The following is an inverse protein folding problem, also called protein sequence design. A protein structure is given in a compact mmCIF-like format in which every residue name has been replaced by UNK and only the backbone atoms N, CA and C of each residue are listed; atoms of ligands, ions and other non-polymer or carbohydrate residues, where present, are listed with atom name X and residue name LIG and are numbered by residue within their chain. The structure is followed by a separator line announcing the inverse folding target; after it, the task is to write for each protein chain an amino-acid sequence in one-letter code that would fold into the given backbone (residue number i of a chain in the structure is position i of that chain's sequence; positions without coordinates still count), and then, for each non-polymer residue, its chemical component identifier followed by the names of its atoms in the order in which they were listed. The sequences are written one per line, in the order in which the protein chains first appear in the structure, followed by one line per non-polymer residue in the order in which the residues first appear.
data_IF_300236227916
#
_entry.id   IF_300236227916
#
_cell.length_a   1.000
_cell.length_b   1.000
_cell.length_c   1.000
_cell.angle_alpha   90.00
_cell.angle_beta   90.00
_cell.angle_gamma   90.00
#
_symmetry.space_group_name_H-M   'P 1'
#
loop_
_entity.id
_entity.type
_entity.pdbx_description
1 polymer ?
#
# COMPACT_ATOMS: atom_id res chain seq x y z
N UNK A 1 -1.51 1.98 -11.06
CA UNK A 1 -3.11 2.70 -10.26
C UNK A 1 -2.77 2.58 -8.20
N UNK A 2 -3.97 2.27 -7.58
CA UNK A 2 -3.64 2.03 -6.27
C UNK A 2 -5.42 1.30 -6.32
N UNK A 3 -5.02 0.71 -4.63
CA UNK A 3 -5.81 0.32 -3.55
C UNK A 3 -7.44 1.00 -3.31
N UNK A 4 -7.17 2.60 -3.53
CA UNK A 4 -7.85 3.50 -3.24
C UNK A 4 -9.23 3.10 -4.16
N UNK A 5 -8.80 2.85 -5.31
CA UNK A 5 -10.09 2.55 -6.16
C UNK A 5 -10.78 2.08 -5.88
N UNK A 6 -11.08 1.02 -4.62
CA UNK A 6 -12.03 -0.11 -4.37
C UNK A 6 -12.78 0.53 -3.29
N UNK A 7 -12.70 2.13 -2.60
CA UNK A 7 -13.54 2.38 -1.34
C UNK A 7 -13.37 2.01 -0.39
N UNK A 8 -13.74 1.87 0.57
CA UNK A 8 -13.77 1.16 1.62
C UNK A 8 -14.42 0.19 1.88
N UNK A 9 -14.02 -1.09 2.62
CA UNK A 9 -14.10 -2.06 3.26
C UNK A 9 -14.42 -2.65 4.75
N UNK A 10 -15.22 -3.25 5.17
CA UNK A 10 -15.30 -3.04 6.74
C UNK A 10 -14.01 -3.97 6.86
N UNK A 11 -13.88 -3.87 8.48
CA UNK A 11 -12.87 -4.82 8.71
C UNK A 11 -12.99 -6.23 9.12
N UNK A 12 -12.43 -7.34 8.95
CA UNK A 12 -12.67 -8.72 8.89
C UNK A 12 -13.16 -9.41 7.83
N UNK A 13 -13.31 -8.50 6.95
CA UNK A 13 -13.41 -9.66 5.27
C UNK A 13 -12.66 -9.98 4.55
N UNK A 14 -12.95 -10.06 3.46
CA UNK A 14 -11.76 -11.24 2.49
C UNK A 14 -11.17 -10.09 1.98
N UNK A 15 -10.03 -9.63 1.11
CA UNK A 15 -9.42 -9.20 0.33
C UNK A 15 -9.98 -8.78 -0.35
N UNK A 16 -9.31 -7.41 -1.11
CA UNK A 16 -9.81 -6.88 -2.53
C UNK A 16 -9.49 -7.74 -3.64
N UNK A 17 -9.95 -7.91 -4.37
CA UNK A 17 -9.89 -8.62 -5.25
C UNK A 17 -10.24 -7.87 -6.51
N UNK A 18 -9.17 -8.29 -7.80
CA UNK A 18 -9.15 -7.26 -9.10
C UNK A 18 -10.82 -7.65 -9.86
N UNK A 19 -11.31 -8.49 -9.59
CA UNK A 19 -12.72 -8.72 -10.02
C UNK A 19 -14.05 -7.53 -8.98
N UNK A 20 -13.64 -7.33 -8.18
CA UNK A 20 -14.58 -6.46 -7.68
C UNK A 20 -14.41 -4.90 -8.02
N UNK A 21 -16.14 -4.63 -8.59
CA UNK A 21 -16.24 -3.17 -9.27
C UNK A 21 -15.19 -2.04 -8.17
N UNK A 22 -14.51 -1.28 -9.19
CA UNK A 22 -13.90 -0.15 -8.81
C UNK A 22 -14.94 1.26 -8.88
N UNK A 23 -16.12 1.15 -8.85
CA UNK A 23 -16.76 2.01 -9.20
C UNK A 23 -17.36 3.36 -7.92
N UNK A 24 -16.81 3.24 -6.94
CA UNK A 24 -17.35 4.03 -5.82
C UNK A 24 -16.37 4.17 -5.12
N UNK A 25 -15.48 5.58 -5.87
CA UNK A 25 -13.88 5.78 -4.92
C UNK A 25 -14.44 7.11 -3.93
N UNK A 26 -13.79 6.38 -3.00
CA UNK A 26 -13.87 7.44 -1.39
C UNK A 26 -13.38 9.11 -1.53
N UNK A 27 -12.30 8.97 -2.55
CA UNK A 27 -11.60 10.62 -2.96
C UNK A 27 -11.10 10.73 -4.02
N UNK A 28 -10.96 11.91 -4.82
CA UNK A 28 -10.70 12.38 -5.92
C UNK A 28 -9.19 12.04 -6.04
N UNK A 29 -8.34 11.43 -5.73
CA UNK A 29 -7.13 10.98 -5.79
C UNK A 29 -7.64 8.97 -5.94
N UNK A 30 -8.56 8.64 -5.74
CA UNK A 30 -9.17 7.70 -5.80
C UNK A 30 -9.58 7.08 -7.82
N UNK A 31 -11.03 8.17 -7.52
CA UNK A 31 -11.53 8.62 -9.06
C UNK A 31 -10.29 8.80 -9.89
N UNK A 32 -9.30 9.70 -10.29
CA UNK A 32 -7.95 9.79 -10.79
C UNK A 32 -7.32 8.25 -11.28
N UNK A 33 -6.76 7.99 -10.46
CA UNK A 33 -6.15 6.26 -10.21
C UNK A 33 -7.26 5.71 -11.29
N UNK A 34 -8.41 5.49 -11.21
CA UNK A 34 -9.60 4.55 -11.90
C UNK A 34 -9.56 5.32 -13.03
N UNK A 35 -9.20 6.44 -13.32
CA UNK A 35 -9.32 7.30 -14.82
C UNK A 35 -8.14 6.75 -15.58
N UNK A 36 -6.66 6.65 -14.85
CA UNK A 36 -5.85 6.04 -15.40
C UNK A 36 -5.89 4.61 -15.73
N UNK A 37 -6.51 3.89 -14.93
CA UNK A 37 -6.78 2.72 -15.42
C UNK A 37 -7.53 2.22 -16.80
N UNK A 38 -8.98 3.08 -16.67
CA UNK A 38 -9.54 3.74 -18.11
C UNK A 38 -8.58 3.89 -19.25
N UNK A 39 -7.87 4.69 -18.90
CA UNK A 39 -7.12 5.26 -19.88
C UNK A 39 -6.15 4.28 -20.97
N UNK A 40 -5.60 3.42 -19.32
CA UNK A 40 -4.38 2.16 -19.74
C UNK A 40 -5.37 1.83 -20.80
N UNK A 41 -6.19 1.25 -20.52
CA UNK A 41 -7.36 -0.02 -21.39
C UNK A 41 -7.33 0.67 -22.86
N UNK A 42 -7.94 1.94 -22.71
CA UNK A 42 -8.49 2.62 -24.05
C UNK A 42 -6.59 2.60 -25.17
N UNK A 43 -5.88 3.10 -24.51
CA UNK A 43 -4.65 3.02 -25.29
C UNK A 43 -4.04 1.30 -25.91
N UNK A 44 -3.69 0.52 -24.78
CA UNK A 44 -3.89 -0.82 -25.39
C UNK A 44 -4.56 -1.58 -26.48
N UNK A 45 -6.23 -0.86 -26.27
CA UNK A 45 -7.00 -1.20 -27.82
C UNK A 45 -6.65 -0.76 -29.01
N UNK A 46 -6.64 0.80 -28.83
CA UNK A 46 -5.92 1.60 -29.90
C UNK A 46 -4.97 1.40 -30.24
N UNK A 47 -3.93 1.08 -29.78
CA UNK A 47 -2.28 0.98 -30.48
C UNK A 47 -1.79 -0.34 -29.64
N UNK A 48 -2.37 -1.11 -29.54
CA UNK A 48 -1.93 -2.73 -29.29
C UNK A 48 -0.88 -3.23 -28.54
N UNK A 49 -0.73 -2.08 -27.49
CA UNK A 49 0.26 -1.90 -26.62
C UNK A 49 -0.19 -3.01 -25.36
N UNK A 50 0.05 -4.42 -24.88
CA UNK A 50 0.14 -5.08 -23.28
C UNK A 50 0.38 -4.49 -22.85
N UNK A 51 -0.77 -3.99 -21.96
CA UNK A 51 -0.33 -3.48 -20.52
C UNK A 51 -0.93 -3.82 -19.00
N UNK A 52 -0.25 -3.90 -18.30
CA UNK A 52 -0.91 -4.56 -16.98
C UNK A 52 -0.96 -3.37 -16.07
N UNK A 53 -1.81 -2.67 -15.18
CA UNK A 53 -2.21 -2.13 -14.23
C UNK A 53 -2.29 -2.44 -12.62
N UNK A 54 -1.21 -1.81 -11.87
CA UNK A 54 -0.95 -2.44 -10.70
C UNK A 54 -1.86 -1.82 -9.89
N UNK A 55 -2.79 -2.13 -8.91
CA UNK A 55 -3.33 -1.72 -7.49
C UNK A 55 -2.13 -1.57 -6.13
N UNK A 56 -1.79 -0.62 -6.04
CA UNK A 56 -0.81 -0.49 -4.98
C UNK A 56 -1.12 -1.02 -3.50
N UNK A 57 -1.12 -1.32 -2.91
CA UNK A 57 -1.89 -1.00 -1.19
C UNK A 57 -0.64 -0.57 -0.62
N UNK A 58 -0.45 -0.42 0.66
CA UNK A 58 0.19 0.46 1.23
C UNK A 58 2.23 0.12 1.29
N UNK A 59 2.62 0.97 0.71
CA UNK A 59 4.29 0.64 0.02
C UNK A 59 4.94 1.37 1.40
N UNK A 60 6.08 0.24 1.40
CA UNK A 60 7.16 1.36 2.70
C UNK A 60 8.44 0.84 2.57
N UNK A 61 8.66 1.56 2.87
CA UNK A 61 10.61 1.53 3.09
C UNK A 61 11.51 2.75 2.83
N UNK A 62 12.94 2.25 2.59
CA UNK A 62 13.56 3.24 1.91
C UNK A 62 13.76 3.89 0.87
N UNK A 63 13.28 5.54 1.19
CA UNK A 63 13.23 5.99 0.14
C UNK A 63 11.57 6.68 -0.25
N UNK A 64 10.96 6.35 0.70
CA UNK A 64 9.07 6.41 0.87
C UNK A 64 8.92 7.83 0.88
N UNK A 65 7.85 8.29 0.33
CA UNK A 65 7.29 9.83 0.63
C UNK A 65 7.11 10.02 1.82
N UNK A 66 7.63 11.54 2.43
CA UNK A 66 7.48 11.63 3.78
C UNK A 66 6.25 11.85 4.79
N UNK A 67 4.83 12.03 3.50
CA UNK A 67 3.97 12.32 3.56
C UNK A 67 3.04 10.84 4.58
N UNK A 68 3.63 9.74 4.19
CA UNK A 68 2.97 8.25 4.51
C UNK A 68 3.86 8.22 6.43
N UNK A 69 2.61 7.62 6.72
CA UNK A 69 2.88 7.72 8.07
C UNK A 69 3.84 6.86 8.75
N UNK A 70 4.10 5.88 8.29
CA UNK A 70 5.84 5.44 9.19
C UNK A 70 6.78 6.96 8.90
N UNK A 71 6.28 7.31 8.03
CA UNK A 71 7.85 8.58 7.76
C UNK A 71 7.64 9.68 8.50
N UNK A 72 6.54 9.95 8.43
CA UNK A 72 6.21 11.24 9.38
C UNK A 72 6.39 11.06 10.73
N UNK A 73 5.90 9.65 11.28
CA UNK A 73 5.98 9.16 13.18
C UNK A 73 7.28 8.79 13.21
N UNK A 74 8.07 8.37 12.74
CA UNK A 74 9.71 8.35 12.58
C UNK A 74 9.92 9.79 12.58
N UNK A 75 9.92 10.89 12.01
CA UNK A 75 10.42 11.98 11.83
C UNK A 75 10.16 12.84 13.02
N UNK A 76 8.56 12.23 13.49
CA UNK A 76 7.86 13.25 14.88
C UNK A 76 8.89 12.39 16.03
N UNK A 77 8.77 11.00 16.27
CA UNK A 77 9.29 10.20 17.32
C UNK A 77 10.42 10.79 17.69
N UNK A 78 11.71 10.91 16.23
CA UNK A 78 12.84 11.06 16.69
C UNK A 78 13.16 12.69 17.09
N UNK A 79 12.34 13.60 16.90
CA UNK A 79 12.38 14.91 17.44
C UNK A 79 11.71 15.20 18.68
N UNK A 80 11.38 14.24 18.93
CA UNK A 80 10.25 14.30 20.52
C UNK A 80 9.34 14.95 20.51
N UNK A 81 8.49 14.97 19.14
CA UNK A 81 7.19 15.36 18.95
C UNK A 81 6.18 14.54 18.73
N UNK A 82 5.01 14.94 19.63
CA UNK A 82 3.60 13.77 19.50
C UNK A 82 3.25 13.31 17.94
N UNK A 83 2.97 11.64 17.92
CA UNK A 83 2.34 11.48 16.92
C UNK A 83 0.69 11.82 16.88
N UNK A 84 0.09 11.76 15.89
CA UNK A 84 -1.12 12.40 15.67
C UNK A 84 -1.93 11.06 15.11
N UNK A 85 -2.82 10.09 16.29
CA UNK A 85 -3.06 8.44 15.39
C UNK A 85 -5.15 8.81 15.18
N UNK A 86 -5.27 8.66 14.03
CA UNK A 86 -6.16 8.88 13.85
C UNK A 86 -7.41 7.70 13.93
N UNK A 87 -8.50 7.90 13.76
CA UNK A 87 -9.77 6.88 13.45
C UNK A 87 -9.09 5.94 15.33
N UNK A 88 -9.10 6.39 16.03
CA UNK A 88 -8.37 5.92 17.57
C UNK A 88 -7.89 4.74 17.41
N UNK A 89 -7.09 4.76 16.23
CA UNK A 89 -6.08 3.62 16.27
C UNK A 89 -6.25 1.87 15.47
N UNK A 90 -7.83 2.10 15.26
CA UNK A 90 -8.59 0.95 14.64
C UNK A 90 -8.27 0.31 13.45
N UNK A 91 -7.35 1.79 12.69
CA UNK A 91 -7.38 1.14 11.33
C UNK A 91 -6.36 0.75 10.43
N UNK A 92 -6.64 -0.49 10.11
CA UNK A 92 -5.74 -1.71 9.16
C UNK A 92 -5.00 -0.80 7.77
N UNK A 93 -3.95 -1.27 7.55
CA UNK A 93 -3.51 -1.31 6.15
C UNK A 93 -2.90 -2.59 6.22
N UNK A 94 -2.51 -2.90 4.75
CA UNK A 94 -1.62 -3.94 4.04
C UNK A 94 -0.58 -2.89 3.97
N UNK A 95 0.65 -3.29 4.91
CA UNK A 95 2.23 -2.76 4.70
C UNK A 95 2.77 -4.06 3.75
N UNK A 96 3.40 -3.42 2.50
CA UNK A 96 4.24 -3.97 1.92
C UNK A 96 5.61 -3.67 1.64
N UNK A 97 6.36 -4.25 2.08
CA UNK A 97 7.84 -3.70 1.93
C UNK A 97 8.21 -3.43 0.04
N UNK A 98 9.37 -2.29 -0.16
CA UNK A 98 9.73 -1.97 -0.95
C UNK A 98 10.39 -2.73 -1.95
N UNK A 99 11.14 -3.73 -1.61
CA UNK A 99 11.71 -5.08 -1.97
C UNK A 99 10.67 -6.40 -3.03
N UNK A 100 9.88 -6.44 -1.94
CA UNK A 100 8.93 -7.10 -2.23
C UNK A 100 8.07 -6.67 -3.74
N UNK A 101 7.20 -5.22 -3.11
CA UNK A 101 6.92 -4.79 -4.63
C UNK A 101 7.84 -4.60 -5.92
N UNK A 102 8.81 -4.41 -5.56
CA UNK A 102 10.04 -4.28 -6.65
C UNK A 102 10.23 -5.77 -7.51
N UNK A 103 9.99 -6.90 -6.55
CA UNK A 103 10.27 -8.03 -7.24
C UNK A 103 8.67 -8.44 -7.85
N UNK A 104 7.20 -7.85 -7.32
CA UNK A 104 6.24 -8.39 -8.35
C UNK A 104 6.09 -7.59 -9.25
N UNK A 105 6.58 -6.15 -9.40
CA UNK A 105 6.89 -5.42 -10.60
C UNK A 105 7.39 -5.88 -11.86
N UNK A 106 8.51 -6.57 -11.17
CA UNK A 106 9.17 -7.42 -12.34
C UNK A 106 8.91 -8.51 -13.27
N UNK A 107 8.00 -9.03 -11.92
CA UNK A 107 7.57 -10.36 -12.20
C UNK A 107 6.06 -10.33 -13.33
N UNK A 108 5.29 -8.96 -13.41
CA UNK A 108 4.49 -8.45 -14.11
C UNK A 108 4.93 -8.21 -15.09
N UNK A 109 5.78 -7.60 -15.66
CA UNK A 109 6.56 -7.14 -16.38
C UNK A 109 7.07 -8.27 -17.44
N UNK A 110 7.75 -9.02 -16.88
CA UNK A 110 8.36 -10.06 -17.70
C UNK A 110 7.46 -11.25 -17.99
N UNK A 111 6.13 -11.11 -17.53
CA UNK A 111 4.84 -12.15 -17.99
C UNK A 111 4.13 -11.15 -18.89
N UNK A 112 4.08 -10.04 -19.38
CA UNK A 112 3.00 -9.53 -20.18
C UNK A 112 1.74 -9.86 -20.61
N UNK A 113 0.30 -9.43 -20.81
CA UNK A 113 -0.53 -9.61 -21.51
C UNK A 113 -0.54 -9.58 -23.05
N UNK A 114 -1.24 -10.77 -23.42
CA UNK A 114 -1.56 -10.34 -25.12
C UNK A 114 -1.29 -8.92 -25.93
N UNK A 115 -1.20 -8.97 -26.75
CA UNK A 115 -1.10 -7.31 -27.74
C UNK A 115 -2.37 -7.52 -27.77
N UNK A 116 -2.76 -5.65 -27.41
CA UNK A 116 -3.92 -5.00 -27.40
C UNK A 116 -4.72 -5.45 -26.19
N UNK A 117 -4.18 -6.00 -25.53
CA UNK A 117 -4.63 -6.69 -24.18
C UNK A 117 -4.19 -5.41 -22.82
N UNK A 118 -5.35 -5.33 -21.71
CA UNK A 118 -5.13 -4.32 -20.64
C UNK A 118 -5.61 -5.70 -19.34
N UNK A 119 -4.49 -6.10 -18.87
CA UNK A 119 -4.99 -6.29 -17.28
C UNK A 119 -4.92 -5.58 -16.15
N UNK A 120 -5.51 -5.53 -15.10
CA UNK A 120 -5.37 -5.10 -13.68
C UNK A 120 -4.93 -6.53 -12.38
N UNK A 121 -4.04 -5.87 -11.52
CA UNK A 121 -3.32 -6.68 -10.85
C UNK A 121 -3.46 -5.94 -9.48
N UNK A 122 -3.52 -7.08 -7.96
CA UNK A 122 -3.57 -6.38 -7.07
C UNK A 122 -1.97 -6.62 -6.74
N UNK A 123 -1.02 -6.00 -6.07
CA UNK A 123 0.07 -5.84 -5.46
C UNK A 123 0.09 -5.79 -4.02
N UNK A 124 0.49 -6.04 -2.97
CA UNK A 124 0.34 -6.00 -1.15
C UNK A 124 1.02 -8.03 -0.89
N UNK A 125 1.12 -7.57 0.33
CA UNK A 125 1.95 -8.44 1.30
C UNK A 125 0.12 -9.16 1.44
N UNK A 126 -1.02 -9.24 1.95
CA UNK A 126 -2.34 -9.58 2.02
C UNK A 126 -2.40 -9.92 3.48
N UNK A 127 -1.25 -9.47 3.81
CA UNK A 127 -1.41 -8.90 5.81
C UNK A 127 -1.96 -7.97 6.60
N UNK A 128 -3.12 -8.13 6.46
CA UNK A 128 -3.69 -6.39 7.10
C UNK A 128 -2.95 -6.21 8.65
N UNK A 129 -2.27 -5.53 9.05
CA UNK A 129 -1.69 -5.04 10.06
C UNK A 129 -2.26 -3.63 10.90
N UNK A 130 -2.98 -3.45 11.81
CA UNK A 130 -3.26 -2.67 12.99
C UNK A 130 -2.43 -1.35 12.74
N UNK A 131 -2.97 -0.50 12.86
CA UNK A 131 -2.51 1.06 12.87
C UNK A 131 -1.84 0.83 14.42
N UNK A 132 -1.98 0.99 15.09
CA UNK A 132 -1.02 0.98 16.60
C UNK A 132 -0.41 -0.53 16.87
N UNK A 133 -0.38 -1.22 16.15
CA UNK A 133 0.98 -2.57 16.01
C UNK A 133 1.70 -2.11 15.45
N UNK A 134 1.71 -1.08 13.84
CA UNK A 134 2.29 -0.55 13.26
C UNK A 134 3.76 0.55 13.97
N UNK A 135 2.66 1.25 14.93
CA UNK A 135 3.37 2.35 15.77
C UNK A 135 4.38 1.20 16.96
N UNK A 136 4.16 0.46 17.39
CA UNK A 136 4.65 -0.04 18.62
C UNK A 136 5.74 -0.71 17.57
N UNK A 137 5.72 -1.43 16.58
CA UNK A 137 6.78 -2.51 16.08
C UNK A 137 7.63 -0.87 15.57
N UNK A 138 7.34 0.44 14.78
CA UNK A 138 8.42 1.63 14.62
C UNK A 138 9.01 1.57 15.80
N UNK A 139 8.08 2.02 16.94
CA UNK A 139 8.80 2.49 18.21
C UNK A 139 10.01 1.63 18.56
N UNK A 140 10.13 0.21 18.34
CA UNK A 140 11.04 -0.80 18.82
C UNK A 140 12.03 -0.48 17.71
N UNK A 141 11.58 -0.75 16.28
CA UNK A 141 12.72 0.08 15.07
C UNK A 141 13.93 1.33 15.74
N UNK A 142 13.17 2.29 15.99
CA UNK A 142 13.45 3.56 16.36
C UNK A 142 14.66 3.38 18.03
N UNK A 143 13.61 2.43 19.07
CA UNK A 143 14.26 2.41 20.49
C UNK A 143 13.75 3.53 21.25
N UNK A 144 12.80 3.97 20.62
CA UNK A 144 11.73 4.81 21.30
C UNK A 144 10.55 5.04 21.13
N UNK A 145 9.89 5.64 22.34
CA UNK A 145 8.24 4.84 22.48
C UNK A 145 7.47 7.07 21.67
N UNK A 146 6.57 6.71 21.10
CA UNK A 146 6.03 7.49 20.78
C UNK A 146 4.90 8.59 21.81
N UNK A 147 4.98 9.74 21.96
CA UNK A 147 4.03 10.29 22.57
C UNK A 147 2.51 10.06 21.61
N UNK A 148 1.73 9.48 21.63
CA UNK A 148 -0.06 9.52 20.78
C UNK A 148 -0.99 10.58 21.09
N UNK A 149 -1.20 11.14 19.86
CA UNK A 149 -2.52 11.94 20.49
C UNK A 149 -3.87 11.80 19.77
N UNK A 150 -4.71 10.88 20.57
CA UNK A 150 -5.56 9.81 19.16
C UNK A 150 -6.48 11.06 18.98
N UNK A 151 -7.48 10.69 17.41
CA UNK A 151 -7.85 11.96 16.89
C UNK A 151 -9.07 10.99 16.08
N UNK A 152 -10.82 11.18 15.80
CA UNK A 152 -11.29 11.21 15.07
C UNK A 152 -11.06 10.66 13.97
N UNK A 153 -11.88 10.13 12.91
CA UNK A 153 -10.76 9.19 11.79
C UNK A 153 -11.58 10.79 10.66
N UNK A 154 -10.62 10.64 9.63
CA UNK A 154 -10.66 12.36 8.66
C UNK A 154 -11.80 11.65 7.55
N UNK A 155 -12.45 12.56 7.56
CA UNK A 155 -13.13 12.39 5.95
C UNK A 155 -12.50 12.06 5.11
N UNK A 156 -12.71 10.89 4.32
CA UNK A 156 -12.46 10.15 2.85
C UNK A 156 -11.34 9.14 3.37
N UNK A 157 -10.91 9.00 4.71
CA UNK A 157 -10.27 7.73 5.05
C UNK A 157 -11.07 6.24 5.36
N UNK A 158 -10.44 5.42 5.17
CA UNK A 158 -10.76 3.86 4.99
C UNK A 158 -10.40 3.06 6.42
N UNK A 159 -11.21 2.14 6.37
CA UNK A 159 -11.36 1.47 7.96
C UNK A 159 -10.14 0.39 7.48
N UNK A 160 -10.13 0.01 6.59
CA UNK A 160 -9.21 -1.37 6.29
C UNK A 160 -8.90 -1.70 4.91
N UNK A 161 -7.70 -1.61 4.47
CA UNK A 161 -7.44 -2.44 3.35
C UNK A 161 -6.49 -3.46 3.28
N UNK A 162 -6.86 -4.47 2.60
CA UNK A 162 -5.10 -5.32 2.12
C UNK A 162 -5.70 -6.31 0.63
N UNK A 163 -4.97 -6.61 0.27
CA UNK A 163 -5.12 -7.60 -0.89
C UNK A 163 -5.57 -8.61 -0.89
N UNK A 164 -6.24 -9.32 -2.02
CA UNK A 164 -5.83 -10.57 -2.42
C UNK A 164 -4.75 -10.85 -4.06
N UNK A 165 -3.64 -10.99 -3.68
CA UNK A 165 -2.72 -11.40 -4.49
C UNK A 165 -2.19 -12.46 -5.26
N UNK A 166 -3.62 -12.91 -5.37
CA UNK A 166 -3.81 -14.59 -5.99
C UNK A 166 -3.25 -14.52 -6.97
N UNK A 167 -3.99 -13.53 -8.16
CA UNK A 167 -3.58 -13.41 -9.78
C UNK A 167 -2.28 -13.19 -9.80
N UNK A 168 -1.46 -12.21 -9.35
CA UNK A 168 -0.47 -11.55 -9.60
C UNK A 168 0.89 -13.31 -9.08
N UNK A 169 0.60 -13.89 -8.05
CA UNK A 169 0.80 -15.09 -7.81
C UNK A 169 0.89 -16.36 -8.29
N UNK A 170 -0.33 -16.47 -8.71
CA UNK A 170 -0.44 -17.31 -9.91
C UNK A 170 0.20 -17.06 -11.51
N UNK A 171 0.23 -16.18 -11.63
CA UNK A 171 0.92 -15.25 -13.15
C UNK A 171 2.54 -15.37 -12.85
N UNK A 172 3.35 -15.33 -11.31
CA UNK A 172 4.48 -14.69 -11.37
C UNK A 172 5.38 -15.89 -10.45
N UNK A 173 4.60 -15.97 -9.36
CA UNK A 173 4.89 -16.99 -8.33
C UNK A 173 5.09 -15.98 -7.15
N UNK A 174 5.15 -14.55 -7.20
CA UNK A 174 5.02 -13.85 -6.31
C UNK A 174 4.79 -13.83 -5.34
N UNK A 175 5.40 -13.75 -4.06
CA UNK A 175 5.41 -14.09 -2.54
C UNK A 175 5.88 -12.69 -1.74
N UNK A 176 5.17 -12.22 -0.91
CA UNK A 176 6.31 -11.15 0.06
C UNK A 176 6.97 -11.84 0.98
N UNK A 177 8.09 -11.04 1.38
CA UNK A 177 9.11 -12.20 1.76
C UNK A 177 9.28 -11.34 3.21
N UNK A 178 9.63 -9.79 3.02
CA UNK A 178 9.96 -9.34 4.22
C UNK A 178 8.54 -8.60 4.94
N UNK A 179 8.43 -9.71 6.21
CA UNK A 179 8.13 -9.03 7.88
C UNK A 179 7.43 -7.44 8.19
N UNK A 180 6.39 -6.88 8.26
CA UNK A 180 6.71 -5.64 8.75
C UNK A 180 8.13 -5.31 10.02
N UNK A 181 8.23 -5.90 10.85
CA UNK A 181 8.96 -5.44 11.56
C UNK A 181 10.89 -5.77 10.94
N UNK A 182 11.01 -6.33 10.12
CA UNK A 182 12.43 -6.41 9.67
C UNK A 182 12.26 -5.32 8.80
N UNK A 183 11.08 -4.97 8.31
CA UNK A 183 10.99 -3.73 6.93
C UNK A 183 11.06 -2.30 7.60
N UNK A 184 10.61 -2.07 8.90
CA UNK A 184 10.84 -1.25 9.75
C UNK A 184 12.20 -1.01 10.48
N UNK A 185 12.51 -2.24 10.83
CA UNK A 185 14.13 -1.77 10.96
C UNK A 185 15.18 -1.41 10.04
N UNK A 186 14.98 -2.09 8.91
CA UNK A 186 15.76 -1.56 7.76
C UNK A 186 15.42 -0.12 7.31
N UNK A 187 13.96 0.41 6.82
CA UNK A 187 13.56 1.40 6.92
C UNK A 187 14.32 2.76 8.22
N UNK A 188 14.40 2.08 9.50
CA UNK A 188 14.97 3.23 10.60
C UNK A 188 16.58 3.23 10.34
N UNK A 189 17.10 2.35 9.65
CA UNK A 189 18.43 2.09 9.63
C UNK A 189 18.83 3.06 8.69
N UNK A 190 18.18 3.26 7.63
CA UNK A 190 18.39 3.89 6.41
C UNK A 190 18.14 5.54 7.15
N UNK A 191 17.19 5.36 7.39
CA UNK A 191 16.27 7.20 8.10
C UNK A 191 17.54 7.25 8.45
N UNK A 192 18.18 7.19 9.55
CA UNK A 192 19.41 7.68 10.55
C UNK A 192 21.03 7.50 9.74
N UNK A 193 20.79 7.33 8.55
CA UNK A 193 22.00 7.24 8.02
C UNK A 193 21.49 8.91 7.13
N UNK A 194 20.36 8.83 6.59
CA UNK A 194 20.17 9.69 5.39
C UNK A 194 20.02 11.00 6.48
N UNK A 195 19.22 10.88 7.29
CA UNK A 195 19.13 12.31 8.15
C UNK A 195 19.44 12.46 9.13
#
# INVERSE_FOLDING_TARGET
SSSSVYGDKPMGGAGFTEDEPATDPASLYAATKRACELMSQSYAKLYGFPQTGLRFFTVYGPWGRPDMAYFSFTQKILKGEAIEVYGDGKMARDFTYIDDIVDGIIGALDNPPARGDHRVLNIGDSHPVGLMEMIETLEKAIGRAATKIMRPMQPGDVTATYADVSKLHALTGYKPKVMLAEGLEKFAAWYREYY
#
